data_IF_602353339516
#
_entry.id   IF_602353339516
#
_cell.length_a   1.000
_cell.length_b   1.000
_cell.length_c   1.000
_cell.angle_alpha   90.00
_cell.angle_beta   90.00
_cell.angle_gamma   90.00
#
_symmetry.space_group_name_H-M   'P 1'
#
loop_
_entity.id
_entity.type
_entity.pdbx_description
1 polymer ?
#
# COMPACT_ATOMS: atom_id res chain seq x y z
N UNK A 1 -27.78 5.22 -12.85
CA UNK A 1 -26.57 6.09 -12.15
C UNK A 1 -25.67 5.51 -11.03
N UNK A 2 -26.46 4.43 -9.83
CA UNK A 2 -25.61 3.74 -8.78
C UNK A 2 -24.43 3.25 -9.04
N UNK A 3 -23.86 2.25 -10.11
CA UNK A 3 -22.99 1.85 -10.09
C UNK A 3 -21.72 2.30 -10.39
N UNK A 4 -21.81 3.66 -11.86
CA UNK A 4 -20.51 4.12 -11.39
C UNK A 4 -19.85 4.95 -10.29
N UNK A 5 -20.55 5.68 -9.44
CA UNK A 5 -19.87 6.38 -8.27
C UNK A 5 -19.33 5.49 -7.18
N UNK A 6 -19.66 4.13 -7.40
CA UNK A 6 -19.46 2.98 -6.65
C UNK A 6 -17.80 2.74 -7.11
N UNK A 7 -18.10 2.25 -8.55
CA UNK A 7 -16.38 2.30 -9.26
C UNK A 7 -15.69 3.28 -8.79
N UNK A 8 -15.98 4.21 -9.58
CA UNK A 8 -15.35 5.68 -9.48
C UNK A 8 -14.49 5.46 -7.54
N UNK A 9 -15.18 5.38 -6.60
CA UNK A 9 -14.57 5.65 -5.22
C UNK A 9 -14.14 4.54 -4.80
N UNK A 10 -14.17 2.92 -5.40
CA UNK A 10 -13.58 2.44 -5.14
C UNK A 10 -11.98 2.66 -5.66
N UNK A 11 -11.86 2.87 -7.17
CA UNK A 11 -10.70 3.38 -7.58
C UNK A 11 -9.98 4.23 -7.38
N UNK A 12 -10.49 5.06 -6.30
CA UNK A 12 -10.03 6.21 -5.67
C UNK A 12 -9.56 5.49 -4.34
N UNK A 13 -9.93 4.91 -3.69
CA UNK A 13 -9.27 3.97 -2.73
C UNK A 13 -8.69 3.29 -2.70
N UNK A 14 -8.59 2.43 -3.87
CA UNK A 14 -7.32 1.70 -4.31
C UNK A 14 -6.02 2.39 -4.94
N UNK A 15 -5.98 3.86 -5.27
CA UNK A 15 -5.10 4.37 -5.80
C UNK A 15 -4.01 4.75 -4.58
N UNK A 16 -5.42 5.49 -3.23
CA UNK A 16 -5.12 5.73 -2.02
C UNK A 16 -4.27 4.10 -1.18
N UNK A 17 -4.60 3.57 -1.72
CA UNK A 17 -4.08 2.34 -0.51
C UNK A 17 -2.66 2.29 -1.83
N UNK A 18 -2.26 2.36 -2.79
CA UNK A 18 -0.87 2.14 -3.51
C UNK A 18 -0.19 2.77 -2.97
N UNK A 19 -0.32 4.57 -3.16
CA UNK A 19 0.18 5.35 -2.74
C UNK A 19 0.68 5.07 -1.31
N UNK A 20 -0.38 5.14 -0.23
CA UNK A 20 0.28 4.52 1.18
C UNK A 20 0.83 3.10 1.27
N UNK A 21 1.15 2.27 0.53
CA UNK A 21 1.90 1.41 0.59
C UNK A 21 2.98 1.89 0.08
N UNK A 22 3.81 2.78 -0.75
CA UNK A 22 4.53 2.85 -1.54
C UNK A 22 5.10 4.06 -0.45
N UNK A 23 4.35 5.05 -0.06
CA UNK A 23 5.01 6.12 1.07
C UNK A 23 5.41 5.14 1.83
N UNK A 24 5.13 4.07 2.80
CA UNK A 24 5.03 3.53 3.90
C UNK A 24 6.37 2.57 3.87
N UNK A 25 6.81 1.83 2.76
CA UNK A 25 7.91 1.42 1.91
C UNK A 25 9.25 2.47 1.81
N UNK A 26 8.73 3.33 1.30
CA UNK A 26 9.94 4.18 1.30
C UNK A 26 10.35 5.37 2.41
N UNK A 27 9.26 5.41 3.57
CA UNK A 27 9.57 5.81 4.92
C UNK A 27 10.30 5.01 5.38
N UNK A 28 10.09 3.83 5.46
CA UNK A 28 10.57 2.35 5.82
C UNK A 28 12.59 2.39 5.67
N UNK A 29 12.65 2.88 4.27
CA UNK A 29 14.09 2.93 3.33
C UNK A 29 14.55 4.06 4.11
N UNK A 30 13.68 5.16 3.90
CA UNK A 30 14.71 6.43 4.19
C UNK A 30 15.08 6.47 5.73
N UNK A 31 13.90 5.79 6.69
CA UNK A 31 14.63 5.94 8.06
C UNK A 31 15.34 4.88 8.30
N UNK A 32 15.41 3.64 8.20
CA UNK A 32 16.13 2.48 8.47
C UNK A 32 17.34 1.69 7.85
N UNK A 33 17.56 2.28 6.57
CA UNK A 33 18.49 2.03 5.55
C UNK A 33 19.56 3.69 5.09
N UNK A 34 20.46 3.34 4.90
CA UNK A 34 21.36 4.66 3.99
C UNK A 34 21.32 4.31 3.00
N UNK A 35 20.80 4.03 2.31
CA UNK A 35 20.60 3.24 0.75
C UNK A 35 19.39 4.42 0.16
N UNK A 36 19.78 4.72 -1.24
CA UNK A 36 18.62 5.96 -2.16
C UNK A 36 17.19 4.45 -2.23
N UNK A 37 16.06 4.90 -2.45
CA UNK A 37 15.20 3.85 -2.40
C UNK A 37 15.31 2.61 -3.32
N UNK A 38 15.96 3.05 -4.47
CA UNK A 38 15.92 1.89 -5.57
C UNK A 38 16.88 0.77 -4.77
N UNK A 39 18.02 1.18 -3.95
CA UNK A 39 19.42 0.35 -3.78
C UNK A 39 18.14 -0.37 -2.25
N UNK A 40 17.83 0.54 -1.61
CA UNK A 40 17.23 -0.65 -0.37
C UNK A 40 16.48 -1.40 -0.71
N UNK A 41 15.39 -1.31 -2.24
CA UNK A 41 14.84 -2.32 -2.30
C UNK A 41 15.37 -3.42 -3.18
N UNK A 42 16.55 -3.32 -3.71
CA UNK A 42 17.15 -4.02 -4.49
C UNK A 42 17.60 -4.85 -3.68
N UNK A 43 18.88 -4.25 -2.12
CA UNK A 43 19.13 -4.96 -1.20
C UNK A 43 18.23 -5.40 -0.28
N UNK A 44 17.13 -5.42 0.18
CA UNK A 44 16.06 -6.35 0.25
C UNK A 44 15.29 -7.58 -0.30
N UNK A 45 15.90 -6.85 -1.28
CA UNK A 45 15.48 -8.02 -2.59
C UNK A 45 16.41 -9.15 -2.73
N UNK A 46 17.77 -8.78 -2.35
CA UNK A 46 18.55 -9.97 -2.71
C UNK A 46 19.12 -10.53 -1.59
N UNK A 47 18.36 -9.71 -0.09
CA UNK A 47 18.28 -10.50 1.24
C UNK A 47 17.20 -11.63 1.57
N UNK A 48 16.20 -11.25 0.26
CA UNK A 48 15.14 -12.34 0.82
C UNK A 48 13.97 -11.51 1.51
N UNK A 49 13.97 -10.24 1.83
CA UNK A 49 13.34 -9.77 3.06
C UNK A 49 12.65 -8.92 2.25
N UNK A 50 12.26 -8.40 1.18
CA UNK A 50 11.54 -8.20 0.46
C UNK A 50 9.56 -8.27 1.14
N UNK A 51 9.42 -8.65 1.43
CA UNK A 51 7.86 -9.42 2.32
C UNK A 51 8.27 -8.57 3.72
N UNK A 52 9.19 -8.16 4.06
CA UNK A 52 9.12 -7.28 5.26
C UNK A 52 8.89 -6.00 4.77
N UNK A 53 9.47 -5.43 4.18
CA UNK A 53 9.23 -3.91 3.06
C UNK A 53 7.38 -3.59 2.93
N UNK A 54 7.04 -4.69 2.38
CA UNK A 54 5.52 -4.58 2.22
C UNK A 54 5.01 -4.80 3.04
N UNK A 55 5.08 -5.57 4.34
CA UNK A 55 4.19 -5.01 5.76
C UNK A 55 4.23 -3.97 6.33
N UNK A 56 5.13 -3.20 6.24
CA UNK A 56 5.44 -1.89 6.81
C UNK A 56 4.78 -1.21 5.74
N UNK A 57 4.91 -1.16 4.60
CA UNK A 57 3.96 -0.63 3.55
C UNK A 57 2.41 -0.55 3.86
N UNK A 58 2.21 -1.94 3.91
CA UNK A 58 0.67 -2.58 4.27
C UNK A 58 0.45 -2.13 6.12
N UNK A 59 1.44 -1.43 6.59
CA UNK A 59 0.92 -1.02 8.36
C UNK A 59 0.47 0.14 7.60
N UNK A 60 1.06 1.30 7.27
CA UNK A 60 0.97 2.73 6.84
C UNK A 60 -0.99 2.43 5.85
N UNK A 61 -0.86 1.48 5.02
CA UNK A 61 -2.02 1.20 4.28
C UNK A 61 -3.40 1.05 5.13
N UNK A 62 -3.05 0.36 5.95
CA UNK A 62 -3.99 -0.26 7.32
C UNK A 62 -4.42 1.30 7.77
N UNK A 63 -3.20 2.09 8.59
CA UNK A 63 -4.03 3.34 9.12
C UNK A 63 -5.06 4.03 8.06
N UNK A 64 -4.42 4.32 6.91
CA UNK A 64 -5.53 5.23 5.88
C UNK A 64 -6.83 4.18 5.84
N UNK A 65 -7.10 3.12 5.98
CA UNK A 65 -7.92 1.99 5.67
C UNK A 65 -9.05 3.25 7.33
N UNK A 66 -8.47 2.94 8.20
CA UNK A 66 -9.29 3.39 9.44
C UNK A 66 -9.58 4.30 9.31
N UNK A 67 -8.12 5.51 8.74
CA UNK A 67 -8.35 6.88 8.04
C UNK A 67 -10.40 6.99 7.55
N UNK A 68 -10.37 6.57 6.29
CA UNK A 68 -11.25 6.24 5.70
C UNK A 68 -12.46 5.81 6.31
N UNK A 69 -12.66 4.80 6.89
CA UNK A 69 -13.70 4.12 7.69
C UNK A 69 -14.20 5.26 8.98
N UNK A 70 -13.33 6.07 9.41
CA UNK A 70 -13.71 6.89 10.41
C UNK A 70 -14.53 8.43 9.44
N UNK A 71 -14.07 8.71 7.91
CA UNK A 71 -14.59 9.22 7.26
C UNK A 71 -16.04 9.37 7.06
N UNK A 72 -16.41 8.27 7.13
CA UNK A 72 -17.52 7.58 6.17
C UNK A 72 -17.65 6.94 4.66
N UNK A 73 -16.62 6.69 4.53
CA UNK A 73 -15.73 6.33 2.77
C UNK A 73 -15.45 5.00 3.18
N UNK A 74 -16.75 3.92 3.25
CA UNK A 74 -16.37 2.72 3.49
C UNK A 74 -16.22 1.85 2.24
N UNK A 75 -16.36 2.94 0.83
CA UNK A 75 -16.30 2.23 -0.56
C UNK A 75 -14.62 2.35 -1.02
N UNK A 76 -13.90 3.25 -0.54
CA UNK A 76 -13.26 3.84 -0.76
C UNK A 76 -12.04 2.84 0.17
N UNK A 77 -12.12 2.40 1.67
CA UNK A 77 -11.65 1.78 2.31
C UNK A 77 -11.73 0.07 2.11
N UNK A 78 -12.55 -0.01 1.32
CA UNK A 78 -12.80 -1.40 0.44
C UNK A 78 -11.07 -1.18 -0.46
N UNK A 79 -11.30 -0.37 -1.47
CA UNK A 79 -10.88 0.01 -2.51
C UNK A 79 -9.01 0.01 -1.73
N UNK A 80 -8.61 0.57 -0.39
CA UNK A 80 -7.48 0.42 0.05
C UNK A 80 -6.91 -0.87 0.19
N UNK A 81 -7.96 -1.88 0.75
CA UNK A 81 -7.60 -3.39 0.76
C UNK A 81 -6.82 -3.88 0.11
N UNK A 82 -8.05 -3.68 -0.83
CA UNK A 82 -7.99 -4.63 -1.93
C UNK A 82 -6.86 -4.24 -3.15
N UNK A 83 -6.60 -2.80 -2.65
CA UNK A 83 -4.64 -2.34 -3.40
C UNK A 83 -3.70 -3.13 -2.08
N UNK A 84 -3.91 -3.82 -1.18
CA UNK A 84 -2.75 -4.34 -0.31
C UNK A 84 -2.67 -5.72 -0.62
N UNK A 85 -3.89 -6.24 -1.07
CA UNK A 85 -4.12 -7.85 -1.78
C UNK A 85 -3.35 -8.01 -2.82
N UNK A 86 -3.48 -7.05 -4.05
CA UNK A 86 -3.19 -7.41 -5.46
C UNK A 86 -1.69 -6.65 -4.80
N UNK A 87 -1.17 -6.18 -4.34
CA UNK A 87 0.45 -5.80 -4.47
C UNK A 87 1.39 -6.74 -3.75
N UNK A 88 0.61 -7.19 -2.48
CA UNK A 88 0.94 -8.78 -1.58
C UNK A 88 0.80 -9.76 -2.94
N UNK A 89 0.16 -10.13 -3.58
CA UNK A 89 0.00 -11.42 -4.74
C UNK A 89 1.14 -10.55 -6.00
N UNK A 90 1.58 -9.67 -6.56
CA UNK A 90 2.49 -9.29 -7.60
C UNK A 90 3.73 -9.33 -6.80
N UNK A 91 3.91 -9.10 -5.31
CA UNK A 91 5.50 -9.68 -4.85
C UNK A 91 5.68 -11.08 -4.65
N UNK A 92 4.22 -11.89 -4.41
CA UNK A 92 4.84 -13.01 -4.02
C UNK A 92 5.45 -13.30 -5.40
N UNK A 93 4.98 -12.87 -6.72
CA UNK A 93 5.41 -13.43 -8.03
C UNK A 93 7.05 -13.17 -8.47
N UNK A 94 7.58 -11.72 -7.43
CA UNK A 94 8.73 -10.92 -7.97
C UNK A 94 9.91 -11.52 -6.95
#
# INVERSE_FOLDING_TARGET
MENKDILKNLSIGFLIGIISCLIGSYLFIYFFTQYAFIEGVNALKSAGHLGQLITLGAILNILIFFGLLNLNKEIMARGAVMATIILTIITLFV
#
